data_IF_601730192278
#
_entry.id   IF_601730192278
#
_cell.length_a   1.000
_cell.length_b   1.000
_cell.length_c   1.000
_cell.angle_alpha   90.00
_cell.angle_beta   90.00
_cell.angle_gamma   90.00
#
_symmetry.space_group_name_H-M   'P 1'
#
loop_
_entity.id
_entity.type
_entity.pdbx_description
1 polymer ?
#
# COMPACT_ATOMS: atom_id res chain seq x y z
N UNK A 1 -1.91 -21.13 10.14
CA UNK A 1 -1.84 -19.60 10.87
C UNK A 1 -2.64 -18.82 10.22
N UNK A 2 -3.85 -18.23 11.25
CA UNK A 2 -4.82 -17.67 10.62
C UNK A 2 -4.02 -15.77 11.43
N UNK A 3 -4.37 -14.84 10.70
CA UNK A 3 -3.47 -13.70 11.13
C UNK A 3 -4.66 -13.41 12.24
N UNK A 4 -3.71 -13.04 13.49
CA UNK A 4 -5.03 -12.36 14.41
C UNK A 4 -5.39 -10.91 13.73
N UNK A 5 -5.35 -10.48 13.20
CA UNK A 5 -6.37 -9.24 12.48
C UNK A 5 -5.45 -9.16 10.90
N UNK A 6 -6.50 -8.82 9.87
CA UNK A 6 -6.17 -9.00 8.64
C UNK A 6 -7.04 -8.09 7.64
N UNK A 7 -6.96 -7.22 6.57
CA UNK A 7 -7.92 -6.43 5.59
C UNK A 7 -7.44 -7.06 4.40
N UNK A 8 -8.66 -7.19 3.59
CA UNK A 8 -8.64 -7.66 2.09
C UNK A 8 -9.17 -6.43 1.76
N UNK A 9 -8.79 -6.29 0.83
CA UNK A 9 -8.76 -5.15 0.04
C UNK A 9 -9.39 -5.44 -1.59
N UNK A 10 -10.51 -5.48 -2.49
CA UNK A 10 -11.05 -5.91 -3.16
C UNK A 10 -11.04 -4.83 -4.74
N UNK A 11 -10.86 -5.11 -5.85
CA UNK A 11 -11.34 -4.74 -7.07
C UNK A 11 -10.81 -3.23 -6.56
N UNK A 12 -8.99 -3.42 -6.48
CA UNK A 12 -8.32 -2.25 -6.29
C UNK A 12 -7.77 -1.60 -7.63
N UNK A 13 -8.49 -0.55 -7.91
CA UNK A 13 -7.91 0.03 -8.91
C UNK A 13 -6.74 1.71 -8.64
N UNK A 14 -5.53 1.37 -9.47
CA UNK A 14 -4.71 1.89 -9.27
C UNK A 14 -5.33 3.61 -9.69
N UNK A 15 -5.37 4.46 -8.79
CA UNK A 15 -5.37 6.21 -9.23
C UNK A 15 -4.34 7.04 -9.22
N UNK A 16 -3.53 6.56 -8.15
CA UNK A 16 -1.93 7.71 -8.81
C UNK A 16 -0.32 6.49 -8.10
N UNK A 17 0.50 6.88 -8.90
CA UNK A 17 1.69 6.67 -9.10
C UNK A 17 2.50 7.26 -9.24
N UNK A 18 3.21 7.99 -8.12
CA UNK A 18 4.21 8.91 -7.59
C UNK A 18 5.81 8.00 -7.99
N UNK A 19 6.39 8.12 -9.16
CA UNK A 19 7.99 7.69 -8.86
C UNK A 19 8.53 8.48 -8.21
N UNK A 20 9.63 7.93 -7.72
CA UNK A 20 10.69 8.50 -6.65
C UNK A 20 11.10 9.83 -6.92
N UNK A 21 11.44 10.88 -6.02
CA UNK A 21 12.30 11.85 -6.32
C UNK A 21 13.00 12.14 -7.10
N UNK A 22 13.50 13.24 -7.63
CA UNK A 22 14.38 13.59 -8.50
C UNK A 22 15.72 12.98 -7.69
N UNK A 23 16.68 12.27 -8.87
CA UNK A 23 18.00 12.01 -8.52
C UNK A 23 18.61 13.10 -7.80
N UNK A 24 18.76 12.91 -6.67
CA UNK A 24 20.04 13.80 -5.70
C UNK A 24 21.11 13.38 -5.22
N UNK A 25 22.31 13.47 -6.16
CA UNK A 25 23.81 13.25 -5.97
C UNK A 25 24.40 13.35 -4.27
N UNK A 26 23.82 14.16 -3.79
CA UNK A 26 23.96 14.99 -2.47
C UNK A 26 23.40 13.72 -1.60
N UNK A 27 22.24 13.85 -2.02
CA UNK A 27 21.18 12.98 -1.06
C UNK A 27 21.57 11.29 -1.22
N UNK A 28 21.06 10.78 0.34
CA UNK A 28 21.76 9.40 0.91
C UNK A 28 20.13 9.04 0.91
N UNK A 29 19.02 9.41 0.95
CA UNK A 29 17.39 8.81 0.97
C UNK A 29 17.14 7.87 0.22
N UNK A 30 16.54 6.82 0.92
CA UNK A 30 16.22 5.82 -0.02
C UNK A 30 15.08 6.48 -1.29
N UNK A 31 15.56 6.13 -2.18
CA UNK A 31 14.17 6.87 -3.24
C UNK A 31 12.94 5.61 -3.51
N UNK A 32 11.73 6.21 -3.52
CA UNK A 32 10.59 5.73 -2.60
C UNK A 32 9.63 5.61 -3.79
N UNK A 33 8.90 4.54 -4.48
CA UNK A 33 8.34 5.03 -5.30
C UNK A 33 6.56 4.53 -4.90
N UNK A 34 5.66 5.72 -4.59
CA UNK A 34 4.41 5.00 -4.27
C UNK A 34 3.35 4.70 -5.52
N UNK A 35 2.65 4.05 -5.11
CA UNK A 35 1.53 3.40 -5.88
C UNK A 35 0.25 3.73 -4.62
N UNK A 36 -0.54 4.40 -4.82
CA UNK A 36 -2.37 4.85 -4.45
C UNK A 36 -2.94 4.05 -5.15
N UNK A 37 -3.92 3.71 -4.64
CA UNK A 37 -5.29 2.76 -4.90
C UNK A 37 -6.39 2.65 -4.18
N UNK A 38 -7.33 2.78 -4.73
CA UNK A 38 -9.24 2.85 -4.62
C UNK A 38 -9.84 1.62 -4.78
N UNK A 39 -9.36 1.15 -3.41
CA UNK A 39 -10.56 -0.83 -3.26
C UNK A 39 -12.17 -0.05 -3.32
N UNK A 40 -12.83 -0.87 -4.28
CA UNK A 40 -14.33 -0.96 -4.23
C UNK A 40 -14.85 -1.50 -2.58
N UNK A 41 -14.22 -2.94 -2.44
CA UNK A 41 -14.48 -3.43 -0.94
C UNK A 41 -13.35 -3.35 -0.22
N UNK A 42 -13.25 -3.29 1.16
CA UNK A 42 -12.89 -3.41 2.31
C UNK A 42 -13.41 -4.89 3.35
N UNK A 43 -12.56 -5.21 3.51
CA UNK A 43 -13.02 -6.52 4.60
C UNK A 43 -12.06 -7.01 5.58
N UNK A 44 -12.24 -6.71 7.03
CA UNK A 44 -11.76 -7.35 8.16
C UNK A 44 -12.04 -8.51 8.68
N UNK A 45 -10.81 -9.34 8.73
CA UNK A 45 -10.91 -10.72 9.35
C UNK A 45 -9.68 -10.76 10.35
N UNK A 46 -10.01 -11.55 11.40
CA UNK A 46 -9.78 -11.69 12.85
C UNK A 46 -9.63 -12.86 13.26
N UNK A 47 -9.06 -13.53 13.78
CA UNK A 47 -9.84 -14.24 15.09
C UNK A 47 -10.44 -13.78 16.06
N UNK A 48 -11.97 -14.34 16.22
CA UNK A 48 -12.85 -14.04 17.35
C UNK A 48 -12.53 -14.65 18.24
N UNK A 49 -11.92 -13.58 19.41
CA UNK A 49 -11.50 -13.98 21.01
C UNK A 49 -12.00 -15.29 21.65
#
# INVERSE_FOLDING_TARGET
>A
YVPAKAWLLMDCLPIRYKVGQDFDATDSEITLMELEISPDRIEEFGVAA
#
